data_IF_482309372337
#
_entry.id   IF_482309372337
#
_cell.length_a   1.000
_cell.length_b   1.000
_cell.length_c   1.000
_cell.angle_alpha   90.00
_cell.angle_beta   90.00
_cell.angle_gamma   90.00
#
_symmetry.space_group_name_H-M   'P 1'
#
loop_
_entity.id
_entity.type
_entity.pdbx_description
1 polymer ?
#
# COMPACT_ATOMS: atom_id res chain seq x y z
N UNK A 1 10.50 13.25 -5.94
CA UNK A 1 9.67 12.33 -5.05
C UNK A 1 9.01 13.60 -4.30
N UNK A 2 7.97 12.89 -4.61
CA UNK A 2 6.45 14.39 -3.44
C UNK A 2 6.90 13.88 -2.32
N UNK A 3 6.40 14.49 -1.30
CA UNK A 3 6.83 14.05 0.19
C UNK A 3 5.68 12.56 0.35
N UNK A 4 4.54 12.88 -0.24
CA UNK A 4 3.29 11.77 -0.21
C UNK A 4 4.23 10.46 -0.67
N UNK A 5 4.97 10.51 -1.20
CA UNK A 5 5.91 9.12 -2.19
C UNK A 5 6.99 8.04 -0.85
N UNK A 6 7.61 9.12 -0.19
CA UNK A 6 8.32 8.67 0.78
C UNK A 6 7.94 8.16 1.88
N UNK A 7 6.47 8.87 1.86
CA UNK A 7 5.70 8.37 3.08
C UNK A 7 5.12 6.78 3.12
N UNK A 8 4.50 7.22 1.98
CA UNK A 8 3.75 5.72 1.47
C UNK A 8 5.01 4.24 1.21
N UNK A 9 5.73 4.26 0.48
CA UNK A 9 7.27 3.66 0.53
C UNK A 9 6.82 3.07 1.87
N UNK A 10 7.50 4.24 2.67
CA UNK A 10 7.94 3.71 4.64
C UNK A 10 6.57 2.39 4.65
N UNK A 11 5.47 3.33 4.56
CA UNK A 11 4.21 2.05 4.78
C UNK A 11 4.36 0.93 4.20
N UNK A 12 4.61 0.48 2.80
CA UNK A 12 5.10 -0.51 2.39
C UNK A 12 5.86 -1.48 2.42
N UNK A 13 6.89 -0.72 3.07
CA UNK A 13 8.20 -1.65 3.21
C UNK A 13 8.29 -1.92 4.83
N UNK A 14 7.25 -0.93 5.49
CA UNK A 14 7.05 -1.87 6.67
C UNK A 14 6.00 -3.30 7.07
N UNK A 15 4.85 -3.32 5.66
CA UNK A 15 4.06 -4.22 5.55
C UNK A 15 5.13 -4.96 5.37
N UNK A 16 5.77 -5.24 4.27
CA UNK A 16 6.77 -6.27 3.59
C UNK A 16 6.23 -8.03 3.50
N UNK A 17 4.93 -7.74 2.76
CA UNK A 17 4.54 -9.11 2.62
C UNK A 17 5.35 -9.96 1.77
N UNK A 18 6.46 -9.92 0.97
CA UNK A 18 7.43 -10.90 0.45
C UNK A 18 8.77 -11.12 1.45
N UNK A 19 8.80 -10.38 2.70
CA UNK A 19 10.05 -10.30 3.04
C UNK A 19 11.58 -9.54 3.04
N UNK A 20 11.39 -9.11 1.76
CA UNK A 20 12.91 -7.83 1.38
C UNK A 20 12.75 -6.48 1.56
N UNK A 21 12.09 -5.97 2.72
CA UNK A 21 12.32 -4.68 2.74
C UNK A 21 13.60 -4.36 3.36
N UNK A 22 14.19 -5.52 4.04
CA UNK A 22 15.79 -5.10 4.46
C UNK A 22 16.89 -5.21 3.84
N UNK A 23 16.82 -5.53 2.35
CA UNK A 23 17.15 -6.15 1.00
C UNK A 23 17.51 -5.11 0.18
N UNK A 24 16.17 -4.35 -0.27
CA UNK A 24 15.92 -3.73 -1.16
C UNK A 24 14.63 -2.92 -0.81
N UNK A 25 14.65 -1.32 -1.10
CA UNK A 25 13.74 -0.57 -0.85
C UNK A 25 12.65 -0.16 -1.97
N UNK A 26 12.92 -0.48 -2.66
CA UNK A 26 12.19 0.01 -4.20
C UNK A 26 11.15 -1.18 -4.28
N UNK A 27 11.19 -2.19 -3.71
CA UNK A 27 10.16 -3.75 -4.01
C UNK A 27 9.02 -3.19 -4.57
N UNK A 28 8.36 -2.13 -3.70
CA UNK A 28 6.86 -2.47 -3.55
C UNK A 28 6.80 -0.78 -4.27
N UNK A 29 7.81 -0.36 -5.01
CA UNK A 29 7.36 1.28 -5.42
C UNK A 29 6.43 0.60 -6.72
N UNK A 30 6.48 -0.62 -7.59
CA UNK A 30 5.27 -0.17 -8.41
C UNK A 30 3.90 -0.39 -7.96
N UNK A 31 3.56 -0.15 -6.72
CA UNK A 31 1.96 0.31 -6.02
C UNK A 31 2.02 1.93 -5.34
N UNK A 32 2.87 2.47 -5.73
CA UNK A 32 3.06 3.71 -5.15
C UNK A 32 2.07 4.40 -5.97
N UNK A 33 2.25 4.96 -7.17
CA UNK A 33 1.24 5.64 -8.06
C UNK A 33 0.09 4.99 -8.09
N UNK A 34 -0.14 3.83 -8.37
CA UNK A 34 -2.18 3.39 -8.46
C UNK A 34 -2.24 3.45 -7.50
N UNK A 35 -1.71 3.25 -6.03
CA UNK A 35 -2.57 3.52 -4.58
C UNK A 35 -2.71 5.01 -4.38
N UNK A 36 -1.50 6.09 -4.30
CA UNK A 36 -1.75 7.52 -4.41
C UNK A 36 -2.89 8.16 -5.49
N UNK A 37 -3.05 7.43 -6.86
CA UNK A 37 -4.13 7.50 -7.68
C UNK A 37 -5.66 7.35 -7.24
N UNK A 38 -5.63 6.05 -6.81
CA UNK A 38 -6.76 6.00 -5.84
C UNK A 38 -7.03 6.45 -4.63
N UNK A 39 -6.56 6.69 -3.79
CA UNK A 39 -6.76 7.81 -2.61
C UNK A 39 -6.86 9.18 -2.72
N UNK A 40 -6.29 9.67 -3.99
CA UNK A 40 -6.50 11.06 -4.31
C UNK A 40 -8.06 11.15 -4.89
N UNK A 41 -8.01 9.80 -5.62
CA UNK A 41 -9.95 9.86 -6.38
C UNK A 41 -10.78 9.36 -5.34
N UNK A 42 -10.46 9.56 -3.77
CA UNK A 42 -11.12 9.02 -2.66
C UNK A 42 -11.28 7.70 -2.45
N UNK A 43 -10.96 6.81 -2.86
CA UNK A 43 -11.07 5.41 -2.51
C UNK A 43 -10.83 4.92 -0.81
N UNK A 44 -12.10 4.10 -0.87
CA UNK A 44 -12.43 3.87 0.80
C UNK A 44 -11.49 2.64 0.65
N UNK A 45 -11.79 2.24 2.30
CA UNK A 45 -10.93 0.69 2.25
C UNK A 45 -11.07 -0.14 1.91
N UNK A 46 -12.50 -1.10 1.32
CA UNK A 46 -12.41 -2.10 0.79
C UNK A 46 -11.86 -2.00 -0.80
N UNK A 47 -12.04 -0.94 -1.09
CA UNK A 47 -11.37 -0.79 -2.73
C UNK A 47 -9.87 -0.56 -2.43
N UNK A 48 -9.17 -0.35 -1.32
CA UNK A 48 -8.00 -0.01 -1.45
C UNK A 48 -7.59 -1.92 -0.91
N UNK A 49 -8.28 -2.29 0.17
CA UNK A 49 -8.11 -3.96 0.25
C UNK A 49 -8.18 -5.20 -1.24
N UNK A 50 -9.16 -4.69 -1.85
CA UNK A 50 -9.55 -4.94 -2.68
C UNK A 50 -8.42 -5.18 -3.80
N UNK A 51 -7.69 -3.69 -4.10
CA UNK A 51 -6.39 -3.63 -4.81
C UNK A 51 -5.10 -4.37 -4.37
N UNK A 52 -5.19 -3.99 -3.13
CA UNK A 52 -3.89 -4.82 -2.65
C UNK A 52 -3.72 -6.35 -3.17
N UNK A 53 -5.16 -6.92 -2.54
CA UNK A 53 -5.49 -8.28 -2.71
C UNK A 53 -5.11 -8.58 -3.70
N UNK A 54 -5.70 -8.31 -4.74
CA UNK A 54 -5.22 -8.45 -6.65
C UNK A 54 -3.68 -8.40 -6.94
N UNK A 55 -3.20 -7.59 -6.18
CA UNK A 55 -1.78 -7.26 -6.58
C UNK A 55 -0.58 -8.53 -5.90
N UNK A 56 -1.33 -8.89 -4.78
CA UNK A 56 -0.54 -9.71 -3.92
C UNK A 56 -0.82 -11.19 -4.83
N UNK A 57 -1.97 -11.54 -4.96
CA UNK A 57 -2.03 -12.47 -6.10
C UNK A 57 -1.64 -12.70 -7.25
N UNK A 58 -2.08 -11.95 -8.08
CA UNK A 58 -1.76 -11.62 -9.52
C UNK A 58 -0.58 -11.16 -9.57
N UNK A 59 0.46 -9.95 -9.43
CA UNK A 59 1.35 -9.90 -9.90
C UNK A 59 2.65 -10.04 -8.80
N UNK A 60 2.69 -10.80 -7.47
CA UNK A 60 3.51 -10.83 -6.67
C UNK A 60 3.50 -12.51 -6.04
N UNK A 61 2.52 -13.24 -6.93
CA UNK A 61 2.02 -14.77 -6.89
C UNK A 61 2.48 -14.75 -5.41
N UNK A 62 1.57 -14.60 -4.44
CA UNK A 62 1.06 -14.42 -3.15
C UNK A 62 0.10 -14.87 -2.54
N UNK A 63 -0.19 -15.75 -1.51
CA UNK A 63 -1.43 -15.73 -0.75
C UNK A 63 -1.99 -14.31 -0.17
N UNK A 64 -2.82 -14.35 -0.43
CA UNK A 64 -3.14 -12.44 0.41
C UNK A 64 -4.01 -13.09 1.49
N UNK A 65 -4.46 -13.92 1.75
CA UNK A 65 -4.73 -14.58 3.33
C UNK A 65 -4.08 -14.14 4.15
N UNK A 66 -2.63 -14.76 4.59
CA UNK A 66 -1.54 -14.41 4.97
C UNK A 66 -1.16 -13.58 5.46
N UNK A 67 -1.21 -12.35 4.68
CA UNK A 67 -0.90 -11.20 4.41
C UNK A 67 -1.19 -9.64 4.94
N UNK A 68 -2.46 -9.96 6.11
CA UNK A 68 -3.08 -9.14 6.84
C UNK A 68 -3.44 -7.61 5.69
N UNK A 69 -4.01 -7.70 4.79
CA UNK A 69 -4.40 -6.94 3.73
C UNK A 69 -5.07 -5.90 3.92
N UNK A 70 -6.16 -6.38 4.84
CA UNK A 70 -7.37 -5.62 5.29
C UNK A 70 -7.25 -4.22 6.41
N UNK A 71 -5.90 -4.83 7.60
CA UNK A 71 -5.77 -3.86 7.91
C UNK A 71 -4.69 -2.73 7.50
N UNK A 72 -4.04 -3.66 6.49
CA UNK A 72 -2.79 -3.01 5.81
C UNK A 72 -3.83 -1.32 4.94
N UNK A 73 -5.19 -1.97 4.12
CA UNK A 73 -5.92 -1.16 3.69
C UNK A 73 -6.31 -0.10 4.46
N UNK A 74 -7.13 -0.31 5.89
CA UNK A 74 -7.71 0.83 6.99
C UNK A 74 -6.24 1.72 7.16
N UNK A 75 -4.84 1.13 7.56
CA UNK A 75 -3.98 2.09 7.79
C UNK A 75 -3.63 3.20 6.59
N UNK A 76 -3.52 2.57 5.43
CA UNK A 76 -3.29 3.48 4.35
C UNK A 76 -4.43 4.40 3.78
N UNK A 77 -5.62 3.92 4.22
CA UNK A 77 -6.77 5.15 4.31
C UNK A 77 -6.64 6.34 5.46
N UNK A 78 -6.68 5.87 6.69
CA UNK A 78 -6.40 6.68 7.35
C UNK A 78 -5.19 7.08 7.49
N UNK A 79 -4.08 6.84 7.31
CA UNK A 79 -2.98 7.82 7.20
C UNK A 79 -3.10 8.94 5.98
N UNK A 80 -3.97 8.60 4.50
CA UNK A 80 -4.09 9.18 3.73
C UNK A 80 -4.98 10.71 4.15
N UNK A 81 -6.00 10.43 5.00
CA UNK A 81 -7.01 11.53 5.22
C UNK A 81 -6.17 12.30 6.16
N UNK A 82 -5.08 11.57 7.67
CA UNK A 82 -4.79 12.48 8.34
C UNK A 82 -3.75 13.37 7.39
N UNK A 83 -3.01 13.02 6.33
CA UNK A 83 -2.29 13.78 5.54
C UNK A 83 -3.05 15.17 4.90
N UNK A 84 -4.50 14.87 4.35
CA UNK A 84 -4.75 15.58 3.99
C UNK A 84 -6.24 16.74 4.36
N UNK A 85 -6.09 16.70 5.89
CA UNK A 85 -6.60 17.20 6.89
C UNK A 85 -6.31 18.36 7.48
N UNK A 86 -4.93 18.87 6.82
CA UNK A 86 -3.77 19.47 7.35
C UNK A 86 -3.95 21.13 6.64
#
# INVERSE_FOLDING_TARGET
MEPGDSNLRYLLNEWDPIGVADMVDDEYDCLLAPLLSRLNAGAGRAEISEFLWRELEDHFGLSPELHAVDPMADRLVAWWAAAHSA
#
